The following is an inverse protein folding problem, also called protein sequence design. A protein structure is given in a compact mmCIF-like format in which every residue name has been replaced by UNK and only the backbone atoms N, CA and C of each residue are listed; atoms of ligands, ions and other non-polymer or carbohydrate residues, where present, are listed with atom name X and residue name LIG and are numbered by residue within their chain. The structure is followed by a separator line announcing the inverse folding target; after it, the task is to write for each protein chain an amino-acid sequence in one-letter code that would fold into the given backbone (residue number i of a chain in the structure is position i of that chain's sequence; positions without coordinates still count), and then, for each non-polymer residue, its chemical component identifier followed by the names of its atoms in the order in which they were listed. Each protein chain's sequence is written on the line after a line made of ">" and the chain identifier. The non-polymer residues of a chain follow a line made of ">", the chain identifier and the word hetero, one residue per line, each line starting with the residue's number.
data_IF_704838286455
#
_entry.id   IF_704838286455
#
_cell.length_a   1.000
_cell.length_b   1.000
_cell.length_c   1.000
_cell.angle_alpha   90.00
_cell.angle_beta   90.00
_cell.angle_gamma   90.00
#
_symmetry.space_group_name_H-M   'P 1'
#
loop_
_entity.id
_entity.type
_entity.pdbx_description
1 polymer ?
#
# COMPACT_ATOMS: atom_id res chain seq x y z
N UNK A 1 -1.98 -21.49 -28.30
CA UNK A 1 -1.42 -21.97 -27.14
C UNK A 1 -2.62 -22.63 -26.39
N UNK A 2 -1.81 -23.98 -25.67
CA UNK A 2 -2.82 -25.06 -24.98
C UNK A 2 -2.33 -24.31 -23.11
N UNK A 3 -3.14 -23.15 -22.39
CA UNK A 3 -3.26 -23.22 -21.26
C UNK A 3 -3.98 -22.15 -21.10
N UNK A 4 -3.95 -21.92 -19.56
CA UNK A 4 -4.65 -20.77 -19.07
C UNK A 4 -3.59 -19.63 -19.19
N UNK A 5 -4.39 -18.69 -19.80
CA UNK A 5 -3.57 -17.54 -19.57
C UNK A 5 -3.88 -16.25 -18.62
N UNK A 6 -2.97 -16.05 -17.55
CA UNK A 6 -3.35 -15.72 -16.50
C UNK A 6 -3.04 -14.05 -16.73
N UNK A 7 -3.45 -13.25 -15.75
CA UNK A 7 -3.12 -11.68 -16.15
C UNK A 7 -3.61 -11.26 -13.87
N UNK A 8 -2.48 -10.44 -13.97
CA UNK A 8 -2.34 -9.68 -12.53
C UNK A 8 -2.50 -8.32 -12.77
N UNK A 9 -3.71 -7.82 -12.22
CA UNK A 9 -3.41 -6.16 -11.81
C UNK A 9 -2.44 -6.30 -11.00
N UNK A 10 -1.26 -5.14 -10.50
CA UNK A 10 -0.95 -4.63 -10.03
C UNK A 10 -0.41 -5.25 -8.48
N UNK A 11 0.54 -4.18 -7.36
CA UNK A 11 0.53 -4.88 -6.06
C UNK A 11 -0.32 -4.23 -5.29
N UNK A 12 -0.42 -4.51 -3.81
CA UNK A 12 -1.33 -4.13 -3.04
C UNK A 12 -0.36 -3.80 -1.80
N UNK A 13 1.15 -4.44 -1.93
CA UNK A 13 1.63 -4.03 -1.26
C UNK A 13 2.66 -2.55 -0.30
N UNK A 14 2.54 -2.36 0.58
CA UNK A 14 2.95 -0.87 1.41
C UNK A 14 4.86 -1.07 0.80
N UNK A 15 5.13 -1.41 0.10
CA UNK A 15 6.76 -1.58 0.28
C UNK A 15 6.55 -1.19 -1.45
N UNK A 16 5.91 -0.94 -2.63
CA UNK A 16 5.42 0.10 -3.83
C UNK A 16 5.63 1.14 -3.71
N UNK A 17 6.56 2.14 -4.07
CA UNK A 17 6.66 3.73 -4.00
C UNK A 17 4.69 4.36 -4.35
N UNK A 18 4.26 3.71 -5.23
CA UNK A 18 2.59 4.35 -5.45
C UNK A 18 1.37 3.88 -4.20
N UNK A 19 1.30 2.58 -3.86
CA UNK A 19 0.89 2.20 -2.59
C UNK A 19 0.99 2.82 -1.12
N UNK A 20 2.54 2.87 -1.29
CA UNK A 20 3.11 3.52 0.16
C UNK A 20 2.36 4.92 0.04
N UNK A 21 2.67 6.03 -1.08
CA UNK A 21 1.63 7.07 -0.67
C UNK A 21 0.15 7.35 -0.76
N UNK A 22 -0.44 6.42 -0.98
CA UNK A 22 -1.45 5.91 -1.02
C UNK A 22 -2.20 5.44 -0.02
N UNK A 23 -1.60 5.20 0.71
CA UNK A 23 -1.43 4.31 1.97
C UNK A 23 -1.34 5.65 3.48
N UNK A 24 -0.59 7.26 2.81
CA UNK A 24 -0.45 8.20 3.13
C UNK A 24 -1.64 9.31 2.65
N UNK A 25 -3.04 8.83 2.37
CA UNK A 25 -3.86 9.25 1.78
C UNK A 25 -3.16 10.63 0.35
N UNK A 26 -2.44 9.99 0.04
CA UNK A 26 -1.73 10.41 -1.70
C UNK A 26 -2.20 9.95 -3.15
N UNK A 27 -2.35 11.16 -3.96
CA UNK A 27 -2.88 10.16 -4.99
C UNK A 27 -1.17 9.88 -5.84
N UNK A 28 -1.76 8.71 -6.11
CA UNK A 28 0.05 8.35 -6.45
C UNK A 28 -0.41 6.84 -7.96
N UNK A 29 0.41 7.18 -9.47
CA UNK A 29 0.27 6.71 -10.20
C UNK A 29 1.33 6.22 -10.79
N UNK A 30 2.00 4.84 -11.23
CA UNK A 30 2.70 3.97 -11.47
C UNK A 30 2.18 4.06 -13.07
N UNK A 31 3.18 5.09 -14.27
CA UNK A 31 3.07 4.56 -15.33
C UNK A 31 4.13 3.36 -16.11
N UNK A 32 3.56 2.52 -16.94
CA UNK A 32 5.09 1.98 -17.48
C UNK A 32 4.69 2.34 -19.27
N UNK A 33 6.12 2.39 -19.38
CA UNK A 33 6.12 2.87 -20.65
C UNK A 33 6.78 1.97 -21.21
N UNK A 34 6.52 1.30 -22.38
CA UNK A 34 7.76 0.26 -23.48
C UNK A 34 8.35 0.64 -23.56
N UNK A 35 9.81 0.21 -23.01
CA UNK A 35 11.22 0.86 -23.66
C UNK A 35 12.63 -0.27 -23.28
N UNK A 36 12.41 -1.25 -22.29
CA UNK A 36 13.54 -1.63 -21.96
C UNK A 36 13.76 -2.80 -23.67
N UNK A 37 14.79 -3.54 -23.78
CA UNK A 37 15.02 -3.81 -25.29
C UNK A 37 15.20 -3.35 -25.86
N UNK A 38 14.84 -2.71 -26.67
CA UNK A 38 14.69 -1.50 -27.29
C UNK A 38 15.53 -0.68 -27.72
N UNK A 39 16.60 -0.54 -27.11
CA UNK A 39 17.53 0.30 -26.75
C UNK A 39 17.18 1.91 -27.30
N UNK A 40 17.81 2.75 -27.92
CA UNK A 40 17.90 3.80 -28.17
C UNK A 40 16.60 4.26 -29.33
N UNK A 41 16.09 3.35 -30.08
CA UNK A 41 15.05 3.21 -31.15
C UNK A 41 13.40 4.06 -30.61
N UNK A 42 13.63 3.94 -29.39
CA UNK A 42 11.80 4.05 -28.66
C UNK A 42 12.13 5.63 -27.69
N UNK A 43 13.87 6.05 -28.08
CA UNK A 43 13.52 6.68 -26.50
C UNK A 43 13.10 8.07 -26.62
N UNK A 44 12.90 8.58 -28.09
CA UNK A 44 12.09 9.66 -28.02
C UNK A 44 10.95 9.72 -27.74
N UNK A 45 10.65 8.41 -27.99
CA UNK A 45 8.70 7.91 -28.29
C UNK A 45 8.31 8.10 -26.40
N UNK A 46 9.15 7.43 -25.58
CA UNK A 46 9.13 7.24 -24.04
C UNK A 46 9.13 8.67 -23.51
N UNK A 47 10.09 9.88 -23.44
CA UNK A 47 10.34 10.57 -22.86
C UNK A 47 8.92 11.54 -23.57
N UNK A 48 9.11 11.94 -24.69
CA UNK A 48 7.15 12.41 -25.02
C UNK A 48 6.04 11.60 -24.53
N UNK A 49 5.79 10.57 -24.45
CA UNK A 49 4.65 9.80 -23.62
C UNK A 49 4.43 10.24 -22.11
N UNK A 50 6.13 10.01 -21.49
CA UNK A 50 6.16 10.53 -20.09
C UNK A 50 5.65 11.47 -19.72
N UNK A 51 6.35 12.56 -21.19
CA UNK A 51 6.03 14.21 -20.54
C UNK A 51 4.67 14.47 -20.68
N UNK A 52 3.86 13.88 -21.41
CA UNK A 52 2.48 14.10 -21.91
C UNK A 52 1.87 13.80 -20.65
N UNK A 53 2.30 12.67 -20.14
CA UNK A 53 1.41 11.79 -19.00
C UNK A 53 1.18 12.51 -17.76
N UNK A 54 2.83 12.95 -17.61
CA UNK A 54 3.29 14.00 -16.65
C UNK A 54 2.35 15.37 -16.68
N UNK A 55 2.45 15.90 -17.86
CA UNK A 55 1.76 17.30 -17.88
C UNK A 55 0.34 17.13 -17.62
N UNK A 56 -0.39 16.36 -18.29
CA UNK A 56 -1.77 15.67 -17.83
C UNK A 56 -1.86 15.66 -16.95
N UNK A 57 -1.31 14.76 -15.85
CA UNK A 57 -1.66 14.71 -14.76
C UNK A 57 -1.56 15.96 -13.47
N UNK A 58 -0.45 16.49 -13.88
CA UNK A 58 -0.27 17.69 -13.26
C UNK A 58 -1.55 18.70 -13.67
N UNK A 59 -1.65 19.03 -14.69
CA UNK A 59 -3.31 20.11 -15.89
C UNK A 59 -4.24 19.25 -14.53
N UNK A 60 -4.67 18.15 -14.62
CA UNK A 60 -5.78 17.69 -14.10
C UNK A 60 -5.68 18.00 -12.29
N UNK A 61 -4.78 17.85 -11.96
CA UNK A 61 -4.80 17.81 -10.47
C UNK A 61 -4.74 19.39 -10.05
N UNK A 62 -4.34 20.43 -10.70
CA UNK A 62 -4.47 21.85 -11.00
C UNK A 62 -6.19 22.08 -10.87
N UNK A 63 -6.81 21.64 -12.05
CA UNK A 63 -8.12 21.95 -11.95
C UNK A 63 -8.58 21.45 -11.06
N UNK A 64 -8.67 20.18 -10.58
CA UNK A 64 -9.67 19.54 -10.02
C UNK A 64 -8.84 19.72 -8.34
N UNK A 65 -7.82 20.91 -7.79
CA UNK A 65 -7.33 20.77 -6.75
C UNK A 65 -8.55 21.12 -5.40
N UNK A 66 -9.46 21.89 -5.50
CA UNK A 66 -10.40 22.01 -4.52
C UNK A 66 -11.21 20.83 -4.08
N UNK A 67 -11.53 20.06 -5.03
CA UNK A 67 -12.29 18.60 -5.30
C UNK A 67 -11.19 17.67 -4.68
N UNK A 68 -9.78 17.12 -4.77
CA UNK A 68 -8.98 16.77 -4.56
C UNK A 68 -8.83 17.00 -2.76
N UNK A 69 -8.26 18.02 -2.68
CA UNK A 69 -8.28 18.39 -1.52
C UNK A 69 -9.32 17.91 -0.39
N UNK A 70 -10.43 18.46 -0.74
CA UNK A 70 -11.77 17.88 0.11
C UNK A 70 -11.78 16.20 0.38
N UNK A 71 -11.35 15.12 -0.89
CA UNK A 71 -10.94 14.32 -0.53
C UNK A 71 -9.68 13.57 0.24
N UNK A 72 -9.24 14.16 0.08
CA UNK A 72 -7.87 13.88 1.07
C UNK A 72 -7.94 14.17 2.63
N UNK A 73 -9.17 15.28 2.69
CA UNK A 73 -9.40 15.69 3.92
C UNK A 73 -10.75 14.74 4.58
N UNK A 74 -11.13 14.15 3.41
CA UNK A 74 -12.34 12.75 4.04
C UNK A 74 -11.76 11.66 4.03
N UNK A 75 -10.35 11.50 3.76
CA UNK A 75 -10.13 9.96 4.05
C UNK A 75 -8.88 10.50 5.29
N UNK A 76 -8.70 11.80 5.30
CA UNK A 76 -7.83 11.73 6.71
C UNK A 76 -8.76 11.00 8.11
N UNK A 77 -10.06 12.18 7.87
CA UNK A 77 -10.91 11.29 8.62
C UNK A 77 -11.45 10.32 9.05
N UNK A 78 -10.93 9.39 7.96
CA UNK A 78 -12.04 7.82 7.72
C UNK A 78 -11.12 7.25 9.12
N UNK A 79 -12.48 6.93 9.94
CA UNK A 79 -12.19 6.24 11.30
C UNK A 79 -12.48 5.05 11.46
N UNK A 80 -13.09 4.42 10.30
CA UNK A 80 -13.40 3.00 10.00
C UNK A 80 -11.89 1.60 9.98
N UNK A 81 -12.21 0.22 10.24
CA UNK A 81 -11.64 -0.53 10.45
C UNK A 81 -10.28 -0.34 9.26
N UNK A 82 -9.07 -0.51 9.82
CA UNK A 82 -7.91 -0.54 8.71
C UNK A 82 -7.72 -2.09 8.39
N UNK A 83 -7.44 -2.11 7.32
CA UNK A 83 -7.57 -4.04 6.55
C UNK A 83 -5.98 -4.35 6.40
N UNK A 84 -5.37 -5.39 7.42
CA UNK A 84 -3.79 -5.49 8.01
C UNK A 84 -3.55 -6.37 6.63
N UNK A 85 -4.31 -7.10 6.46
CA UNK A 85 -4.54 -8.56 5.36
C UNK A 85 -5.58 -8.89 4.27
N UNK A 86 -5.18 -8.69 2.99
CA UNK A 86 -6.08 -9.37 2.29
C UNK A 86 -5.68 -10.16 1.13
N UNK A 87 -6.89 -10.79 0.53
CA UNK A 87 -6.57 -11.72 -1.03
C UNK A 87 -7.20 -11.11 -1.67
N UNK A 88 -6.49 -11.34 -3.16
CA UNK A 88 -7.03 -11.38 -4.25
C UNK A 88 -8.16 -11.87 -4.57
N UNK A 89 -8.72 -11.55 -5.65
CA UNK A 89 -10.14 -12.00 -6.21
C UNK A 89 -9.79 -13.12 -7.32
N UNK A 90 -10.08 -13.75 -8.08
CA UNK A 90 -9.78 -14.68 -9.04
C UNK A 90 -10.85 -14.98 -9.99
N UNK A 91 -11.16 -14.41 -11.00
CA UNK A 91 -12.27 -15.00 -11.87
C UNK A 91 -11.78 -14.70 -13.04
N UNK A 92 -12.38 -15.56 -14.12
CA UNK A 92 -12.44 -15.55 -15.39
C UNK A 92 -13.34 -14.19 -16.45
N UNK A 93 -12.51 -13.71 -17.24
CA UNK A 93 -12.41 -12.46 -17.66
C UNK A 93 -12.34 -12.68 -19.13
N UNK A 94 -13.04 -11.99 -19.90
CA UNK A 94 -12.94 -11.60 -21.48
C UNK A 94 -12.13 -10.62 -21.82
N UNK A 95 -11.02 -10.02 -22.21
CA UNK A 95 -10.50 -8.96 -22.55
C UNK A 95 -10.26 -8.90 -24.07
N UNK A 96 -10.34 -8.00 -24.66
CA UNK A 96 -9.61 -7.12 -25.92
C UNK A 96 -8.67 -7.34 -26.36
N UNK A 97 -7.77 -8.32 -26.96
CA UNK A 97 -6.34 -8.63 -27.55
C UNK A 97 -6.52 -8.23 -29.13
N UNK A 98 -5.49 -7.91 -29.43
CA UNK A 98 -4.97 -8.08 -30.91
C UNK A 98 -4.59 -9.29 -30.82
N UNK A 99 -5.06 -10.06 -32.32
CA UNK A 99 -4.14 -10.91 -33.03
C UNK A 99 -3.12 -10.45 -33.77
N UNK A 100 -1.83 -11.05 -33.70
CA UNK A 100 -0.75 -10.09 -34.32
C UNK A 100 -0.48 -11.05 -36.08
N UNK A 101 -1.16 -12.14 -35.78
CA UNK A 101 -0.84 -12.58 -37.20
C UNK A 101 -2.28 -11.95 -38.51
N UNK A 102 -3.22 -11.80 -37.98
CA UNK A 102 -3.76 -11.28 -38.91
C UNK A 102 -4.70 -9.66 -38.52
N UNK A 103 -3.81 -9.24 -37.49
CA UNK A 103 -4.02 -7.88 -37.28
C UNK A 103 -5.61 -7.29 -36.66
N UNK A 104 -6.12 -8.07 -36.09
CA UNK A 104 -7.85 -8.06 -35.63
C UNK A 104 -7.96 -8.11 -34.84
N UNK A 105 -9.05 -7.13 -34.29
CA UNK A 105 -9.43 -7.71 -32.32
C UNK A 105 -10.11 -9.12 -32.15
N UNK A 106 -9.68 -9.45 -31.25
CA UNK A 106 -10.12 -11.07 -30.46
C UNK A 106 -10.73 -10.75 -29.17
N UNK A 107 -11.56 -11.60 -28.89
CA UNK A 107 -11.82 -11.86 -27.81
C UNK A 107 -10.89 -13.31 -26.93
N UNK A 108 -10.14 -12.56 -25.89
CA UNK A 108 -9.66 -13.28 -25.07
C UNK A 108 -10.10 -13.70 -23.97
N UNK A 109 -10.40 -14.88 -24.00
CA UNK A 109 -10.70 -15.71 -22.14
C UNK A 109 -9.47 -15.93 -21.13
N UNK A 110 -8.99 -14.84 -20.07
CA UNK A 110 -8.42 -14.72 -19.00
C UNK A 110 -8.24 -15.32 -17.58
N UNK A 111 -7.70 -15.64 -16.80
CA UNK A 111 -7.87 -15.45 -15.48
C UNK A 111 -7.08 -14.67 -15.07
N UNK A 112 -7.86 -13.46 -14.33
CA UNK A 112 -7.66 -12.40 -13.97
C UNK A 112 -7.48 -12.60 -12.03
N UNK A 113 -6.44 -12.50 -11.88
CA UNK A 113 -5.93 -12.09 -10.25
C UNK A 113 -6.19 -10.62 -10.09
N UNK A 114 -7.21 -9.83 -9.73
CA UNK A 114 -7.35 -8.63 -9.24
C UNK A 114 -7.15 -8.29 -7.91
N UNK A 115 -6.08 -7.08 -7.77
CA UNK A 115 -5.99 -7.12 -6.61
C UNK A 115 -6.66 -5.18 -6.25
N UNK A 116 -7.36 -4.76 -7.58
CA UNK A 116 -8.33 -3.92 -7.33
C UNK A 116 -9.97 -4.22 -6.33
N UNK A 117 -10.08 -5.94 -6.24
CA UNK A 117 -11.33 -6.69 -5.84
C UNK A 117 -10.59 -7.47 -4.92
N UNK A 118 -9.89 -7.34 -4.16
CA UNK A 118 -9.46 -7.71 -2.82
C UNK A 118 -10.41 -8.00 -1.63
N UNK A 119 -10.15 -8.94 -1.14
CA UNK A 119 -11.20 -9.20 0.13
C UNK A 119 -10.43 -9.41 1.33
N UNK A 120 -10.93 -8.35 2.17
CA UNK A 120 -10.39 -8.24 3.79
C UNK A 120 -10.27 -9.79 4.04
N UNK A 121 -9.05 -10.40 4.73
CA UNK A 121 -8.86 -11.50 5.48
C UNK A 121 -8.68 -10.92 7.28
N UNK A 122 -7.96 -10.12 7.35
CA UNK A 122 -7.56 -9.47 8.67
C UNK A 122 -8.16 -7.92 8.74
N UNK A 123 -8.88 -7.94 9.77
CA UNK A 123 -9.27 -6.23 9.73
C UNK A 123 -9.17 -5.98 11.62
N UNK A 124 -8.41 -4.87 11.62
CA UNK A 124 -8.34 -3.96 12.89
C UNK A 124 -9.01 -2.96 13.01
N UNK A 125 -9.98 -2.87 14.09
CA UNK A 125 -10.20 -1.24 14.72
C UNK A 125 -9.20 -0.31 14.50
N UNK A 126 -9.51 0.98 13.92
CA UNK A 126 -8.37 1.88 13.93
C UNK A 126 -7.98 2.78 15.33
N UNK A 127 -6.99 2.60 16.20
CA UNK A 127 -6.54 2.95 17.39
C UNK A 127 -6.70 4.99 17.36
N UNK A 128 -7.03 5.17 18.32
CA UNK A 128 -7.04 6.89 18.25
C UNK A 128 -5.78 7.22 18.10
N UNK A 129 -4.16 6.24 19.04
CA UNK A 129 -3.18 6.50 18.05
C UNK A 129 -2.08 5.11 19.01
N UNK A 130 -1.02 5.31 18.43
CA UNK A 130 0.11 4.54 19.27
C UNK A 130 0.70 5.11 20.05
N UNK A 131 1.41 4.49 21.43
CA UNK A 131 2.55 4.58 21.41
C UNK A 131 3.96 3.71 21.68
N UNK A 132 4.66 4.07 21.17
CA UNK A 132 6.17 3.48 21.35
C UNK A 132 7.07 3.80 22.27
N UNK A 133 7.35 2.70 23.00
CA UNK A 133 8.42 2.79 24.48
C UNK A 133 9.63 3.51 23.95
N UNK A 134 9.69 4.30 24.51
CA UNK A 134 11.29 5.30 24.37
C UNK A 134 12.86 4.59 24.01
N UNK A 135 13.39 3.22 24.38
CA UNK A 135 13.72 2.70 24.22
C UNK A 135 13.75 1.80 22.79
N UNK A 136 13.07 2.09 21.47
CA UNK A 136 13.29 1.64 20.60
C UNK A 136 13.38 2.41 19.28
N UNK A 137 14.65 3.21 19.60
CA UNK A 137 14.69 4.45 18.57
C UNK A 137 14.70 4.26 17.69
N UNK A 138 15.26 2.96 16.68
CA UNK A 138 15.09 2.49 15.41
C UNK A 138 13.84 3.06 14.87
N UNK A 139 13.06 2.41 14.99
CA UNK A 139 11.40 2.62 14.85
C UNK A 139 11.07 3.98 14.98
N UNK A 140 11.46 4.79 15.86
CA UNK A 140 11.57 6.41 15.86
C UNK A 140 11.76 6.96 15.00
N UNK A 141 13.19 6.67 14.88
CA UNK A 141 13.83 7.50 13.59
C UNK A 141 13.17 7.23 12.65
N UNK A 142 13.08 6.10 12.19
CA UNK A 142 12.77 5.32 10.95
C UNK A 142 10.81 6.60 10.41
N UNK A 143 10.31 6.26 11.34
CA UNK A 143 8.75 6.81 11.52
C UNK A 143 9.24 8.64 11.29
N UNK A 144 10.16 9.30 12.13
CA UNK A 144 10.47 10.32 11.49
C UNK A 144 10.43 11.05 10.27
N UNK A 145 11.53 10.19 9.77
CA UNK A 145 11.76 10.23 8.64
C UNK A 145 11.23 10.20 7.55
N UNK A 146 10.02 8.72 7.21
CA UNK A 146 8.62 9.15 6.99
C UNK A 146 7.55 10.05 7.09
N UNK A 147 8.02 11.41 7.81
CA UNK A 147 6.83 12.35 8.27
C UNK A 147 5.97 12.25 8.66
N UNK A 148 5.90 11.06 9.72
CA UNK A 148 4.98 10.56 10.73
C UNK A 148 5.13 11.46 12.29
N UNK A 149 3.79 12.35 12.11
CA UNK A 149 3.98 13.13 13.48
C UNK A 149 4.07 12.58 15.19
N UNK A 150 4.69 13.27 15.78
CA UNK A 150 5.08 12.68 17.13
C UNK A 150 4.75 13.17 18.20
N UNK A 151 4.41 13.12 19.00
CA UNK A 151 4.81 13.87 20.39
C UNK A 151 5.23 12.84 21.67
N UNK A 152 5.84 13.94 21.93
CA UNK A 152 6.44 13.00 23.41
C UNK A 152 5.92 13.07 24.63
N UNK A 153 5.78 11.98 25.56
CA UNK A 153 4.88 12.36 26.79
C UNK A 153 5.92 12.69 27.86
N UNK A 154 5.60 13.71 28.34
CA UNK A 154 5.69 14.89 29.19
C UNK A 154 6.57 14.31 30.60
N UNK A 155 5.38 13.89 30.83
CA UNK A 155 5.16 12.93 31.78
C UNK A 155 5.05 11.41 31.95
N UNK A 156 5.13 11.04 33.33
CA UNK A 156 4.71 9.49 33.36
C UNK A 156 2.90 9.61 33.70
N UNK A 157 2.67 8.63 32.70
CA UNK A 157 1.10 8.49 32.77
C UNK A 157 0.55 6.82 32.80
N UNK A 158 -0.78 6.69 32.99
CA UNK A 158 -1.37 5.64 32.84
C UNK A 158 -2.55 5.76 31.91
N UNK A 159 -2.80 5.03 30.87
CA UNK A 159 -3.47 4.96 29.93
C UNK A 159 -4.14 3.99 29.85
N UNK A 160 -5.54 3.24 29.71
CA UNK A 160 -6.14 2.04 29.17
C UNK A 160 -5.97 2.04 27.72
N UNK A 161 -5.04 0.85 27.24
CA UNK A 161 -4.43 0.92 26.12
C UNK A 161 -4.50 -0.56 25.85
N UNK A 162 -4.51 -0.93 24.50
CA UNK A 162 -4.61 -2.30 23.70
C UNK A 162 -3.38 -2.54 23.66
N UNK A 163 -2.81 -4.11 24.36
CA UNK A 163 -1.55 -4.61 24.12
C UNK A 163 -1.67 -5.45 23.02
N UNK A 164 -1.06 -5.70 22.14
CA UNK A 164 -1.07 -7.13 21.17
C UNK A 164 0.10 -7.70 22.40
N UNK A 165 -0.48 -9.10 22.23
CA UNK A 165 0.08 -10.20 22.63
C UNK A 165 0.34 -11.32 21.94
N UNK A 166 1.71 -11.44 21.25
CA UNK A 166 2.17 -12.83 20.50
C UNK A 166 2.05 -14.38 21.51
N UNK A 167 0.79 -14.88 20.77
CA UNK A 167 0.35 -15.84 21.19
C UNK A 167 1.20 -17.00 20.35
N UNK A 168 1.07 -16.93 19.39
CA UNK A 168 1.94 -18.16 18.16
C UNK A 168 2.68 -17.15 17.23
N UNK A 169 3.78 -18.01 16.93
CA UNK A 169 4.65 -17.93 16.17
C UNK A 169 5.43 -18.50 15.20
N UNK A 170 5.72 -18.90 14.14
CA UNK A 170 5.75 -19.43 13.16
C UNK A 170 6.98 -19.33 12.29
N UNK A 171 8.34 -19.84 12.78
CA UNK A 171 9.40 -19.46 12.14
C UNK A 171 9.51 -20.52 10.73
N UNK A 172 8.52 -19.98 9.77
CA UNK A 172 8.64 -20.29 8.34
C UNK A 172 9.45 -19.18 7.85
N UNK A 173 10.66 -19.17 7.72
CA UNK A 173 11.21 -18.07 7.09
C UNK A 173 11.44 -18.20 5.19
N UNK A 174 10.19 -17.68 5.44
CA UNK A 174 10.41 -17.51 3.51
C UNK A 174 10.57 -15.78 3.46
N UNK A 175 12.39 -15.57 2.78
CA UNK A 175 12.48 -14.86 2.31
C UNK A 175 12.26 -13.79 1.27
N UNK A 176 11.25 -12.72 1.47
CA UNK A 176 11.19 -11.61 0.56
C UNK A 176 11.65 -10.69 0.33
N UNK A 177 12.39 -10.02 -0.45
CA UNK A 177 12.80 -9.10 -0.96
C UNK A 177 14.09 -8.74 0.23
N UNK A 178 15.01 -10.06 0.61
CA UNK A 178 16.26 -10.26 1.30
C UNK A 178 15.83 -10.23 2.87
N UNK A 179 14.99 -10.11 3.40
CA UNK A 179 14.18 -9.57 4.29
C UNK A 179 13.49 -11.18 4.73
N UNK A 180 13.50 -11.97 6.08
CA UNK A 180 12.93 -12.67 6.77
C UNK A 180 11.32 -12.23 7.07
N UNK A 181 10.42 -13.44 6.27
CA UNK A 181 9.10 -12.94 6.98
C UNK A 181 8.15 -13.66 8.00
N UNK A 182 8.15 -13.22 8.84
CA UNK A 182 7.81 -14.24 10.29
C UNK A 182 6.30 -13.84 10.09
N UNK A 183 5.22 -14.69 10.32
CA UNK A 183 3.86 -14.94 11.07
C UNK A 183 3.97 -14.71 12.24
N UNK A 184 2.91 -13.90 12.95
CA UNK A 184 2.80 -14.24 14.08
C UNK A 184 1.04 -14.06 14.44
N UNK A 185 0.82 -14.82 15.43
CA UNK A 185 -0.81 -14.76 15.83
C UNK A 185 -0.94 -13.64 17.08
N UNK A 186 -1.38 -13.03 17.16
CA UNK A 186 -1.52 -11.87 18.27
C UNK A 186 -3.15 -11.73 18.95
N UNK A 187 -3.71 -11.75 19.78
CA UNK A 187 -4.60 -11.18 20.67
C UNK A 187 -4.04 -9.97 21.21
N UNK A 188 -5.46 -9.18 21.26
CA UNK A 188 -5.66 -7.82 21.58
C UNK A 188 -6.23 -7.86 23.58
N UNK A 189 -5.15 -7.07 24.49
CA UNK A 189 -5.24 -7.20 25.83
C UNK A 189 -5.33 -5.51 26.03
N UNK A 190 -7.31 -5.04 26.78
CA UNK A 190 -7.16 -4.15 27.08
C UNK A 190 -6.70 -3.57 28.48
N UNK A 191 -6.01 -2.90 29.10
CA UNK A 191 -5.63 -3.28 30.37
C UNK A 191 -5.24 -0.90 31.01
N UNK A 192 -5.00 -1.11 31.98
CA UNK A 192 -4.39 0.50 32.02
C UNK A 192 -2.93 0.12 32.45
N UNK A 193 -1.84 0.53 31.43
CA UNK A 193 -0.88 0.39 31.43
C UNK A 193 -0.03 2.27 31.61
N UNK A 194 1.55 1.60 32.28
CA UNK A 194 1.80 2.95 32.92
C UNK A 194 2.92 2.81 31.67
N UNK A 195 2.90 4.64 30.81
CA UNK A 195 3.73 4.97 29.71
C UNK A 195 5.15 6.10 30.60
N UNK A 196 5.78 5.85 30.67
CA UNK A 196 6.95 7.06 30.90
C UNK A 196 7.59 8.14 30.61
N UNK A 197 7.75 9.32 31.13
CA UNK A 197 8.11 10.44 30.11
C UNK A 197 9.14 10.11 29.23
N UNK A 198 8.94 10.27 28.31
CA UNK A 198 9.79 10.57 26.95
C UNK A 198 9.48 9.08 25.88
N UNK A 199 8.16 8.62 26.55
CA UNK A 199 7.53 7.51 25.22
C UNK A 199 6.72 8.09 24.57
N UNK A 200 7.04 7.59 23.03
CA UNK A 200 6.52 8.61 22.02
C UNK A 200 5.00 8.01 21.32
N UNK A 201 3.88 8.74 21.28
CA UNK A 201 3.37 8.72 20.93
C UNK A 201 2.71 9.65 19.37
N UNK A 202 2.00 8.65 18.66
CA UNK A 202 2.28 8.88 16.84
C UNK A 202 0.67 8.53 16.38
#
# INVERSE_FOLDING_TARGET
>A
YKGEINFSTGSNTARSSSNFYALNNGIATLFEIRGVGIGKTSFKRRINSGLAVALSFLKTSYINSNFILSQIELANNFSEEIILEHQRTVSKEIIKAIDIESNELMDLEVVMHSSKKSIPKIKRDRPSAYIIKNNNFKIVEKLKNMGVDMVQLQNDTIINSGSYRVIDFKNNFKIYEKMKMQKVKTEISYAFNNFAKGDILI
#
